data_IF_674234702787
#
_entry.id   IF_674234702787
#
_cell.length_a   1.000
_cell.length_b   1.000
_cell.length_c   1.000
_cell.angle_alpha   90.00
_cell.angle_beta   90.00
_cell.angle_gamma   90.00
#
_symmetry.space_group_name_H-M   'P 1'
#
loop_
_entity.id
_entity.type
_entity.pdbx_description
1 polymer ?
#
# COMPACT_ATOMS: atom_id res chain seq x y z
N UNK A 1 -23.32 -12.88 48.70
CA UNK A 1 -22.42 -11.86 48.41
C UNK A 1 -21.31 -12.44 48.17
N UNK A 2 -21.26 -13.96 47.79
CA UNK A 2 -19.42 -14.48 47.25
C UNK A 2 -20.13 -15.79 46.43
N UNK A 3 -21.05 -15.99 45.96
CA UNK A 3 -21.23 -17.09 44.99
C UNK A 3 -21.21 -16.42 43.30
N UNK A 4 -21.80 -15.46 43.23
CA UNK A 4 -21.81 -15.07 41.43
C UNK A 4 -20.68 -14.57 41.40
N UNK A 5 -19.77 -13.91 42.13
CA UNK A 5 -18.36 -13.12 41.94
C UNK A 5 -17.27 -14.25 41.49
N UNK A 6 -17.52 -15.74 42.11
CA UNK A 6 -16.65 -16.36 41.86
C UNK A 6 -16.98 -17.34 40.47
N UNK A 7 -18.43 -17.26 40.28
CA UNK A 7 -18.53 -17.86 39.00
C UNK A 7 -18.49 -16.72 37.95
N UNK A 8 -18.20 -15.82 38.02
CA UNK A 8 -17.93 -14.29 36.96
C UNK A 8 -16.47 -14.63 36.80
N UNK A 9 -15.60 -14.47 37.78
CA UNK A 9 -14.34 -15.21 37.76
C UNK A 9 -13.75 -16.35 37.32
N UNK A 10 -14.63 -17.75 37.64
CA UNK A 10 -14.60 -18.75 36.26
C UNK A 10 -14.54 -18.96 34.98
N UNK A 11 -15.52 -17.63 34.61
CA UNK A 11 -15.72 -17.80 33.00
C UNK A 11 -14.87 -16.73 32.31
N UNK A 12 -13.61 -16.55 33.12
CA UNK A 12 -12.29 -16.07 32.37
C UNK A 12 -11.17 -16.62 32.11
N UNK A 13 -11.60 -17.86 32.15
CA UNK A 13 -10.48 -18.66 32.20
C UNK A 13 -11.19 -20.09 31.25
N UNK A 14 -11.92 -19.81 30.45
CA UNK A 14 -12.05 -20.48 29.08
C UNK A 14 -10.96 -20.00 28.13
N UNK A 15 -10.13 -20.68 27.99
CA UNK A 15 -8.57 -20.37 27.28
C UNK A 15 -9.22 -20.09 25.91
N UNK A 16 -8.92 -18.67 25.79
CA UNK A 16 -9.34 -17.93 24.33
C UNK A 16 -8.10 -18.49 23.85
N UNK A 17 -8.48 -19.91 22.98
CA UNK A 17 -7.57 -19.89 22.20
C UNK A 17 -7.77 -19.17 20.74
N UNK A 18 -6.45 -18.54 20.74
CA UNK A 18 -6.15 -17.22 19.80
C UNK A 18 -6.03 -18.39 18.79
N UNK A 19 -7.00 -17.81 17.99
CA UNK A 19 -6.61 -18.29 16.47
C UNK A 19 -5.99 -18.26 15.49
N UNK A 20 -4.45 -18.74 15.69
CA UNK A 20 -3.28 -18.63 14.89
C UNK A 20 -3.43 -18.83 13.64
N UNK A 21 -4.70 -19.25 12.82
CA UNK A 21 -4.12 -19.60 11.51
C UNK A 21 -5.37 -18.41 10.61
N UNK A 22 -5.08 -18.32 9.85
CA UNK A 22 -5.97 -17.27 8.79
C UNK A 22 -5.86 -17.96 7.55
N UNK A 23 -6.88 -18.44 6.71
CA UNK A 23 -6.95 -19.15 5.42
C UNK A 23 -6.86 -17.69 4.21
N UNK A 24 -5.78 -17.44 3.39
CA UNK A 24 -5.75 -16.87 2.67
C UNK A 24 -5.84 -17.62 1.26
N UNK A 25 -6.29 -16.95 0.42
CA UNK A 25 -6.62 -16.86 -1.20
C UNK A 25 -5.34 -17.40 -2.12
N UNK A 26 -4.53 -16.55 -1.80
CA UNK A 26 -2.61 -16.78 -2.00
C UNK A 26 -1.98 -17.87 -1.58
N UNK A 27 -2.05 -17.75 -0.60
CA UNK A 27 -1.10 -18.53 0.33
C UNK A 27 -1.47 -19.76 0.80
N UNK A 28 -2.96 -20.25 1.17
CA UNK A 28 -3.61 -21.47 1.61
C UNK A 28 -3.58 -20.68 3.02
N UNK A 29 -3.54 -21.70 3.79
CA UNK A 29 -3.57 -22.04 5.61
C UNK A 29 -2.28 -21.28 5.99
N UNK A 30 -2.30 -20.20 6.82
CA UNK A 30 -1.23 -19.28 7.25
C UNK A 30 -0.97 -19.21 8.65
N UNK A 31 0.14 -19.05 9.26
CA UNK A 31 0.06 -19.34 11.08
C UNK A 31 0.93 -18.17 11.27
N UNK A 32 0.47 -17.70 12.46
CA UNK A 32 0.86 -16.29 12.77
C UNK A 32 1.50 -16.41 14.36
N UNK A 33 2.78 -16.01 14.81
CA UNK A 33 2.83 -15.93 15.87
C UNK A 33 1.73 -14.81 16.92
N UNK A 34 1.51 -15.12 18.38
CA UNK A 34 0.82 -14.18 19.15
C UNK A 34 0.83 -13.02 19.48
N UNK A 35 2.33 -12.65 18.99
CA UNK A 35 2.65 -11.21 18.70
C UNK A 35 2.23 -10.38 17.67
N UNK A 36 2.57 -11.54 16.40
CA UNK A 36 1.63 -10.95 15.38
C UNK A 36 0.43 -10.45 15.13
N UNK A 37 -0.19 -11.66 15.54
CA UNK A 37 -2.38 -11.52 15.99
C UNK A 37 -1.92 -10.28 16.38
N UNK A 38 -1.34 -9.89 18.11
CA UNK A 38 -1.72 -8.63 18.54
C UNK A 38 -1.55 -7.51 18.07
N UNK A 39 -0.98 -7.79 16.62
CA UNK A 39 -0.98 -6.16 15.94
C UNK A 39 -1.89 -6.33 14.91
N UNK A 40 -1.97 -7.56 14.55
CA UNK A 40 -3.20 -7.82 13.22
C UNK A 40 -4.64 -7.24 13.91
N UNK A 41 -5.07 -7.74 15.20
CA UNK A 41 -6.35 -6.80 15.91
C UNK A 41 -5.82 -5.40 16.22
N UNK A 42 -5.23 -4.66 16.04
CA UNK A 42 -5.48 -3.36 16.19
C UNK A 42 -6.59 -2.65 15.54
N UNK A 43 -7.18 -1.36 15.62
CA UNK A 43 -7.99 -0.83 14.95
C UNK A 43 -7.06 -0.36 13.63
N UNK A 44 -5.84 0.37 13.72
CA UNK A 44 -4.78 0.81 12.85
C UNK A 44 -4.82 -0.27 11.77
N UNK A 45 -4.33 -1.82 12.13
CA UNK A 45 -3.99 -2.80 10.77
C UNK A 45 -5.29 -2.90 10.58
N UNK A 46 -6.72 -3.50 11.13
CA UNK A 46 -8.14 -3.74 11.03
C UNK A 46 -8.56 -2.58 9.54
N UNK A 47 -8.20 -1.53 10.00
CA UNK A 47 -7.90 -0.32 8.79
C UNK A 47 -7.90 -0.83 7.27
N UNK A 48 -7.20 -1.42 7.26
CA UNK A 48 -6.26 -1.68 5.61
C UNK A 48 -7.39 -2.84 4.84
N UNK A 49 -8.31 -2.98 5.95
CA UNK A 49 -9.62 -3.90 4.86
C UNK A 49 -10.66 -3.18 4.39
N UNK A 50 -10.42 -2.14 4.49
CA UNK A 50 -10.96 -1.09 3.73
C UNK A 50 -10.22 0.16 2.73
N UNK A 51 -8.91 -0.49 2.91
CA UNK A 51 -7.84 0.38 1.48
C UNK A 51 -8.07 -1.00 0.65
N UNK A 52 -8.68 -0.83 -0.65
CA UNK A 52 -8.43 -1.32 -1.94
C UNK A 52 -6.63 -1.28 -2.39
N UNK A 53 -6.12 -2.61 -2.27
CA UNK A 53 -4.80 -2.81 -2.51
C UNK A 53 -4.22 -1.76 -4.21
N UNK A 54 -5.68 -2.08 -4.73
CA UNK A 54 -5.05 -1.18 -6.34
C UNK A 54 -5.80 -0.18 -6.87
N UNK A 55 -6.58 0.22 -5.33
CA UNK A 55 -7.10 1.75 -5.20
C UNK A 55 -8.34 1.66 -6.71
N UNK A 56 -8.45 2.81 -7.82
CA UNK A 56 -9.51 2.71 -8.08
C UNK A 56 -9.15 1.85 -9.16
N UNK A 57 -8.53 1.36 -9.32
CA UNK A 57 -8.58 -0.22 -10.36
C UNK A 57 -9.80 -1.68 -10.14
N UNK A 58 -10.50 -1.13 -9.18
CA UNK A 58 -11.81 -1.93 -8.72
C UNK A 58 -13.24 -1.36 -9.61
N UNK A 59 -12.77 -0.01 -9.97
CA UNK A 59 -14.01 0.25 -10.70
C UNK A 59 -13.59 -0.31 -12.22
N UNK A 60 -12.57 -0.84 -12.76
CA UNK A 60 -12.32 -1.38 -13.92
C UNK A 60 -12.27 -2.91 -13.93
N UNK A 61 -11.50 -3.41 -13.09
CA UNK A 61 -11.00 -4.75 -12.49
C UNK A 61 -12.47 -5.40 -11.84
N UNK A 62 -13.02 -5.91 -12.10
CA UNK A 62 -14.39 -6.00 -11.16
C UNK A 62 -13.83 -7.40 -10.13
N UNK A 63 -13.01 -8.10 -10.51
CA UNK A 63 -11.97 -8.69 -9.49
C UNK A 63 -11.37 -8.31 -8.66
N UNK A 64 -10.76 -7.11 -9.04
CA UNK A 64 -9.36 -6.72 -8.07
C UNK A 64 -10.13 -5.65 -6.61
N UNK A 65 -11.09 -6.53 -5.82
CA UNK A 65 -11.29 -6.17 -4.55
C UNK A 65 -10.84 -6.03 -3.21
N UNK A 66 -9.53 -6.79 -3.46
CA UNK A 66 -8.45 -7.06 -2.31
C UNK A 66 -8.09 -5.84 -1.64
N UNK A 67 -7.85 -6.20 -0.51
CA UNK A 67 -7.28 -4.77 0.25
C UNK A 67 -5.80 -4.99 0.99
N UNK A 68 -5.00 -3.79 1.12
CA UNK A 68 -3.76 -4.25 1.50
C UNK A 68 -3.96 -4.89 3.09
N UNK A 69 -5.27 -5.38 4.07
CA UNK A 69 -4.79 -6.34 4.46
C UNK A 69 -4.65 -7.73 4.23
N UNK A 70 -4.85 -8.18 3.41
CA UNK A 70 -4.79 -9.36 3.05
C UNK A 70 -2.89 -9.54 2.50
N UNK A 71 -2.99 -8.31 1.83
CA UNK A 71 -1.82 -8.30 0.73
C UNK A 71 -0.60 -8.10 2.36
N UNK A 72 -0.50 -7.42 3.57
CA UNK A 72 0.33 -7.74 4.62
C UNK A 72 0.58 -9.02 4.85
N UNK A 73 -0.76 -9.66 5.28
CA UNK A 73 -0.79 -10.85 5.92
C UNK A 73 0.38 -12.05 4.94
N UNK A 74 0.08 -11.87 3.50
CA UNK A 74 0.84 -12.49 3.05
C UNK A 74 2.39 -12.13 2.62
N UNK A 75 3.23 -11.30 3.29
CA UNK A 75 4.07 -11.08 3.55
C UNK A 75 5.02 -12.04 4.64
N UNK A 76 3.90 -12.69 5.48
CA UNK A 76 4.76 -13.52 6.53
C UNK A 76 4.81 -15.14 6.43
N UNK A 77 6.13 -15.46 6.04
CA UNK A 77 6.41 -17.02 5.95
C UNK A 77 6.20 -17.49 7.49
N UNK A 78 6.70 -18.80 7.60
CA UNK A 78 6.41 -19.59 9.27
C UNK A 78 8.11 -19.51 9.51
N UNK A 79 8.67 -19.48 8.27
CA UNK A 79 10.85 -19.46 8.53
C UNK A 79 11.05 -17.84 9.20
N UNK A 80 10.36 -17.07 8.79
CA UNK A 80 10.92 -15.65 9.31
C UNK A 80 11.31 -15.21 10.30
N UNK A 81 11.79 -14.47 10.77
CA UNK A 81 12.44 -14.05 11.80
C UNK A 81 11.38 -12.77 12.36
N UNK A 82 11.08 -12.97 13.96
CA UNK A 82 9.80 -11.87 14.14
C UNK A 82 10.16 -10.53 13.95
N UNK A 83 11.74 -10.04 13.53
CA UNK A 83 11.57 -8.76 13.29
C UNK A 83 11.25 -8.11 12.20
N UNK A 84 11.39 -8.84 11.19
CA UNK A 84 10.85 -9.12 9.59
C UNK A 84 9.61 -9.28 9.60
N UNK A 85 8.98 -10.21 9.78
CA UNK A 85 7.70 -10.55 10.13
C UNK A 85 6.89 -9.48 10.84
N UNK A 86 7.01 -8.46 11.29
CA UNK A 86 6.53 -6.97 11.85
C UNK A 86 6.61 -5.91 10.84
N UNK A 87 7.33 -6.18 10.56
CA UNK A 87 8.49 -4.66 9.57
C UNK A 87 7.30 -5.82 7.96
N UNK A 88 7.38 -6.64 7.79
CA UNK A 88 6.14 -7.02 6.74
C UNK A 88 4.53 -6.87 6.33
N UNK A 89 4.35 -7.19 8.06
CA UNK A 89 2.70 -6.43 8.56
C UNK A 89 2.58 -5.13 8.15
N UNK A 90 3.94 -4.43 8.96
CA UNK A 90 3.88 -3.02 9.16
C UNK A 90 4.05 -1.88 7.80
N UNK A 91 4.21 -2.69 7.32
CA UNK A 91 4.93 -1.77 5.85
C UNK A 91 3.76 -0.60 4.99
N UNK A 92 2.67 -1.05 5.22
CA UNK A 92 1.66 -0.80 4.04
C UNK A 92 1.10 0.35 5.17
N UNK A 93 1.23 0.38 6.38
CA UNK A 93 0.20 0.76 7.88
C UNK A 93 -0.49 2.34 7.35
N UNK A 94 1.15 3.06 6.43
CA UNK A 94 0.60 4.44 6.30
C UNK A 94 -0.28 4.81 5.32
N UNK A 95 -0.50 3.70 4.26
CA UNK A 95 -1.60 4.02 3.00
C UNK A 95 -3.15 4.85 3.45
N UNK A 96 -3.27 5.77 2.74
CA UNK A 96 -4.59 6.29 2.79
C UNK A 96 -5.56 5.52 1.80
N UNK A 97 -6.37 6.21 1.68
CA UNK A 97 -7.82 5.85 1.00
C UNK A 97 -7.30 5.80 -0.58
N UNK A 98 -7.61 4.55 -1.36
CA UNK A 98 -7.68 4.41 -3.01
C UNK A 98 -5.69 4.27 -3.14
N UNK A 99 -4.94 3.87 -1.85
CA UNK A 99 -3.39 3.54 -1.90
C UNK A 99 -2.45 4.91 -2.27
N UNK A 100 -2.31 4.35 -3.89
CA UNK A 100 -1.37 5.32 -4.08
C UNK A 100 -1.81 6.64 -4.93
N UNK A 101 -3.23 6.84 -5.20
CA UNK A 101 -4.19 7.67 -5.47
C UNK A 101 -3.80 8.86 -4.17
N UNK A 102 -3.75 8.55 -2.97
CA UNK A 102 -4.04 9.69 -1.57
C UNK A 102 -2.33 10.00 -1.55
N UNK A 103 -1.69 9.19 -1.38
CA UNK A 103 0.05 9.53 -1.39
C UNK A 103 0.78 9.77 -2.68
N UNK A 104 0.41 9.70 -3.43
CA UNK A 104 1.28 10.05 -4.93
C UNK A 104 0.33 10.77 -5.29
N UNK A 105 -1.00 11.22 -5.76
CA UNK A 105 -2.14 12.40 -6.20
C UNK A 105 -2.03 13.22 -5.30
N UNK A 106 -3.10 12.74 -4.09
CA UNK A 106 -3.60 13.90 -3.75
C UNK A 106 -2.68 14.51 -2.43
N UNK A 107 -1.68 13.96 -1.75
CA UNK A 107 -0.42 14.99 -1.26
C UNK A 107 0.21 15.67 -1.76
N UNK A 108 0.31 15.12 -3.47
CA UNK A 108 1.60 16.36 -3.93
C UNK A 108 0.82 17.31 -4.77
N UNK A 109 -0.81 17.15 -5.28
CA UNK A 109 -1.69 18.73 -5.48
C UNK A 109 -1.62 19.43 -4.29
N UNK A 110 -1.69 19.11 -2.75
CA UNK A 110 -1.80 19.62 -2.15
C UNK A 110 -0.50 20.62 -1.67
N UNK A 111 0.97 19.63 -1.71
CA UNK A 111 1.95 20.58 -1.96
C UNK A 111 1.83 21.62 -3.11
N UNK A 112 1.60 21.09 -4.16
CA UNK A 112 1.53 21.86 -5.25
C UNK A 112 0.55 23.46 -5.32
N UNK A 113 -0.56 23.41 -4.44
CA UNK A 113 -1.58 24.12 -3.92
C UNK A 113 -0.85 24.95 -2.53
N UNK A 114 -0.02 24.61 -2.06
CA UNK A 114 1.07 24.93 -0.67
C UNK A 114 -0.14 24.59 0.30
N UNK A 115 -1.09 23.77 0.52
CA UNK A 115 -1.79 23.17 2.27
C UNK A 115 -0.70 22.70 2.54
N UNK A 116 0.16 22.29 2.33
CA UNK A 116 0.98 21.37 3.60
C UNK A 116 2.46 21.74 2.73
N UNK A 117 3.31 21.70 4.27
CA UNK A 117 4.26 21.87 3.38
C UNK A 117 5.29 20.52 2.37
N UNK A 118 6.44 21.05 1.74
CA UNK A 118 6.75 20.17 0.73
C UNK A 118 8.18 18.74 1.87
N UNK A 119 8.37 18.93 2.77
CA UNK A 119 8.41 18.32 3.98
C UNK A 119 8.12 17.50 4.24
N UNK A 120 6.35 17.56 4.48
CA UNK A 120 5.69 16.36 4.78
C UNK A 120 5.61 15.47 3.84
N UNK A 121 6.59 14.31 4.30
CA UNK A 121 6.31 12.97 3.57
C UNK A 121 5.19 12.04 3.62
N UNK A 122 4.16 12.13 4.03
CA UNK A 122 2.81 11.50 4.16
C UNK A 122 3.14 10.16 4.62
N UNK A 123 4.30 10.14 6.00
CA UNK A 123 4.82 8.96 6.26
C UNK A 123 4.07 9.04 8.25
N UNK A 124 3.29 8.18 8.18
CA UNK A 124 3.73 7.84 10.40
C UNK A 124 4.50 8.62 10.81
N UNK A 125 4.48 9.25 11.83
CA UNK A 125 5.89 9.33 13.00
C UNK A 125 6.06 8.86 13.78
N UNK A 126 7.29 9.21 14.36
CA UNK A 126 7.83 7.96 15.02
C UNK A 126 7.29 7.88 16.32
N UNK A 127 6.39 8.66 16.90
CA UNK A 127 5.19 8.75 17.85
C UNK A 127 4.50 8.13 17.36
N UNK A 128 4.02 8.33 16.64
CA UNK A 128 2.42 7.57 16.12
C UNK A 128 3.03 6.03 15.89
N UNK A 129 3.73 5.86 15.67
CA UNK A 129 4.42 4.28 15.68
C UNK A 129 5.07 3.57 16.87
N UNK A 130 5.40 4.57 17.99
CA UNK A 130 5.60 4.10 19.35
C UNK A 130 4.20 4.04 20.04
N UNK A 131 3.59 4.74 19.54
CA UNK A 131 1.75 4.39 20.25
C UNK A 131 1.24 3.15 19.63
N UNK A 132 1.15 2.89 18.13
CA UNK A 132 0.86 1.84 17.86
C UNK A 132 1.42 0.56 18.14
N UNK A 133 2.64 0.34 18.10
CA UNK A 133 3.23 -0.95 18.45
C UNK A 133 3.56 -0.44 19.89
N UNK A 134 3.65 0.41 20.98
CA UNK A 134 4.06 0.34 22.34
C UNK A 134 4.13 -1.17 23.04
N UNK A 135 3.17 -1.65 22.91
CA UNK A 135 2.85 -3.45 23.85
C UNK A 135 3.85 -4.45 22.72
N UNK A 136 4.57 -3.65 21.74
CA UNK A 136 4.67 -4.90 20.33
C UNK A 136 6.34 -4.72 20.71
N UNK A 137 7.03 -3.47 20.62
CA UNK A 137 8.12 -2.65 20.56
C UNK A 137 8.90 -2.66 21.90
N UNK A 138 8.07 -2.59 22.99
CA UNK A 138 8.87 -2.52 24.32
C UNK A 138 10.01 -3.84 24.61
N UNK A 139 10.20 -4.58 24.22
CA UNK A 139 10.80 -5.92 23.96
C UNK A 139 12.17 -5.36 22.97
N UNK A 140 11.90 -4.60 22.06
CA UNK A 140 12.63 -4.22 20.93
C UNK A 140 13.07 -3.05 20.89
N UNK A 141 12.96 -2.18 21.84
CA UNK A 141 13.31 -1.20 22.01
C UNK A 141 15.01 -1.23 22.96
N UNK A 142 15.67 -0.24 22.45
CA UNK A 142 16.55 0.04 23.34
C UNK A 142 16.43 0.64 24.40
N UNK A 143 17.34 0.63 25.26
CA UNK A 143 17.56 1.19 26.77
C UNK A 143 17.32 3.17 26.85
N UNK A 144 16.95 3.49 25.62
CA UNK A 144 16.67 4.71 25.37
C UNK A 144 15.30 5.15 24.38
N UNK A 145 14.53 3.79 24.36
CA UNK A 145 13.28 3.46 23.64
C UNK A 145 13.75 4.28 22.20
N UNK A 146 14.45 3.44 21.57
CA UNK A 146 14.36 3.75 19.80
C UNK A 146 14.38 2.70 19.49
N UNK A 147 13.95 2.38 18.48
CA UNK A 147 13.35 1.29 17.55
C UNK A 147 15.05 0.93 17.45
N UNK A 148 15.95 -0.17 17.44
CA UNK A 148 17.36 -0.39 16.95
C UNK A 148 17.28 -1.02 16.32
N UNK A 149 17.13 -0.63 14.88
CA UNK A 149 17.94 -1.14 13.61
C UNK A 149 18.79 -2.16 14.26
N UNK A 150 18.77 -3.51 13.23
CA UNK A 150 19.96 -4.46 13.24
C UNK A 150 21.30 -3.54 12.57
N UNK A 151 22.32 -2.91 14.21
CA UNK A 151 23.45 -2.57 13.88
C UNK A 151 24.81 -2.79 12.85
N UNK A 152 24.12 -4.42 12.79
CA UNK A 152 26.00 -4.99 12.43
C UNK A 152 25.62 -5.25 11.06
N UNK A 153 27.22 -4.38 10.33
CA UNK A 153 26.85 -4.92 8.89
C UNK A 153 26.57 -6.08 8.17
N UNK A 154 26.70 -7.08 8.87
CA UNK A 154 26.66 -8.63 8.27
C UNK A 154 24.83 -9.22 8.21
N UNK A 155 24.04 -8.05 9.02
CA UNK A 155 22.94 -7.97 8.66
C UNK A 155 21.83 -7.21 8.17
N UNK A 156 22.92 -6.51 7.66
CA UNK A 156 22.16 -5.81 6.00
C UNK A 156 21.14 -6.48 4.95
N UNK A 157 21.58 -7.64 4.42
CA UNK A 157 20.35 -7.80 3.64
C UNK A 157 19.17 -8.28 4.26
N UNK A 158 19.15 -8.19 5.51
CA UNK A 158 18.12 -8.59 6.19
C UNK A 158 16.97 -7.58 5.71
N UNK A 159 17.74 -6.16 5.67
CA UNK A 159 16.31 -4.78 5.44
C UNK A 159 16.08 -5.11 3.78
N UNK A 160 16.62 -5.68 2.59
CA UNK A 160 16.70 -6.19 1.47
C UNK A 160 15.15 -7.08 1.26
N UNK A 161 14.73 -7.75 2.60
CA UNK A 161 13.61 -8.62 2.37
C UNK A 161 12.75 -8.29 2.16
N UNK A 162 12.24 -7.35 3.18
CA UNK A 162 10.71 -6.65 2.67
C UNK A 162 10.67 -5.59 1.68
N UNK A 163 11.56 -4.51 1.92
CA UNK A 163 12.15 -3.43 0.84
C UNK A 163 13.42 -3.21 -0.21
N UNK A 164 13.88 -3.83 -0.80
CA UNK A 164 14.96 -3.89 -1.57
C UNK A 164 15.08 -2.56 -2.75
N UNK A 165 15.63 -1.97 -2.37
CA UNK A 165 16.03 -0.61 -3.00
C UNK A 165 17.21 -0.72 -3.66
N UNK A 166 17.76 -1.91 -3.74
CA UNK A 166 18.71 -2.14 -4.31
C UNK A 166 18.63 -2.75 -6.16
N UNK A 167 17.85 -4.16 -5.35
CA UNK A 167 17.58 -4.69 -7.25
C UNK A 167 16.25 -4.17 -7.19
N UNK A 168 14.82 -4.41 -6.62
CA UNK A 168 13.97 -4.08 -6.15
C UNK A 168 13.34 -5.28 -6.15
N UNK A 169 13.83 -6.51 -6.05
CA UNK A 169 13.21 -7.78 -5.48
C UNK A 169 13.07 -8.11 -4.24
N UNK A 170 11.74 -8.03 -3.97
CA UNK A 170 11.78 -8.42 -1.90
C UNK A 170 9.97 -9.28 -2.34
N UNK A 171 9.32 -9.19 -1.02
CA UNK A 171 8.63 -9.70 -0.67
C UNK A 171 7.03 -9.27 -0.66
N UNK A 172 7.46 -8.30 -0.97
CA UNK A 172 6.14 -6.88 -1.00
C UNK A 172 5.74 -7.08 -2.51
N UNK A 173 6.93 -7.09 -3.19
CA UNK A 173 6.82 -7.64 -4.53
C UNK A 173 6.20 -8.98 -4.79
N UNK A 174 6.70 -9.42 -5.02
CA UNK A 174 6.30 -11.59 -5.08
C UNK A 174 4.93 -11.40 -4.27
N UNK A 175 4.32 -11.06 -3.37
CA UNK A 175 3.25 -11.41 -2.80
C UNK A 175 1.93 -10.10 -3.67
N UNK A 176 2.18 -8.96 -4.23
CA UNK A 176 1.57 -8.43 -4.59
C UNK A 176 1.59 -8.95 -6.40
N UNK A 177 2.77 -9.44 -7.04
CA UNK A 177 2.92 -10.20 -8.49
C UNK A 177 1.76 -11.18 -8.50
N UNK A 178 1.98 -12.46 -7.20
CA UNK A 178 0.28 -13.39 -7.47
C UNK A 178 -0.99 -12.65 -6.86
N UNK A 179 -1.00 -11.73 -6.17
CA UNK A 179 -2.30 -11.42 -5.38
C UNK A 179 -3.06 -10.72 -6.82
N UNK A 180 -2.24 -9.85 -7.59
CA UNK A 180 -2.69 -8.30 -8.21
C UNK A 180 -3.15 -9.39 -9.38
N UNK A 181 -2.34 -10.22 -9.85
CA UNK A 181 -2.62 -11.50 -11.40
C UNK A 181 -3.85 -12.02 -10.85
N UNK A 182 -4.17 -12.91 -9.24
CA UNK A 182 -5.33 -13.41 -9.36
C UNK A 182 -6.49 -12.93 -9.46
N UNK A 183 -6.49 -11.72 -8.62
CA UNK A 183 -7.85 -10.65 -8.89
C UNK A 183 -7.95 -9.56 -9.87
N UNK A 184 -6.73 -9.65 -10.66
CA UNK A 184 -7.58 -8.51 -11.90
C UNK A 184 -7.26 -9.73 -13.27
N UNK A 185 -7.12 -11.09 -12.89
CA UNK A 185 -7.36 -11.89 -14.01
C UNK A 185 -5.45 -11.73 -14.68
N UNK A 186 -4.50 -10.73 -14.85
CA UNK A 186 -3.48 -11.02 -15.60
C UNK A 186 -2.35 -12.09 -15.06
N UNK A 187 -1.85 -12.47 -16.08
CA UNK A 187 -0.61 -13.89 -16.21
C UNK A 187 0.52 -13.42 -15.03
N UNK A 188 1.19 -14.18 -14.30
CA UNK A 188 1.91 -13.88 -13.67
C UNK A 188 2.90 -15.28 -13.95
N UNK A 189 4.32 -14.56 -14.32
CA UNK A 189 5.00 -15.55 -15.14
C UNK A 189 6.30 -16.38 -14.16
N UNK A 190 5.98 -15.62 -13.33
CA UNK A 190 7.21 -16.25 -12.30
C UNK A 190 7.01 -17.55 -10.69
N UNK A 191 8.24 -18.03 -10.36
CA UNK A 191 7.77 -18.94 -9.06
C UNK A 191 8.46 -18.31 -8.29
N UNK A 192 7.32 -17.87 -7.64
CA UNK A 192 7.82 -17.12 -6.31
C UNK A 192 8.25 -17.89 -5.17
N UNK A 193 7.94 -18.94 -5.12
CA UNK A 193 8.29 -19.85 -3.82
C UNK A 193 9.19 -20.60 -4.10
N UNK A 194 10.17 -20.83 -5.83
CA UNK A 194 11.37 -21.04 -6.17
C UNK A 194 12.04 -19.99 -5.81
N UNK A 195 12.05 -18.81 -5.73
CA UNK A 195 12.73 -17.75 -5.63
C UNK A 195 13.00 -17.71 -4.18
N UNK A 196 12.03 -18.12 -3.52
CA UNK A 196 12.26 -17.43 -2.25
C UNK A 196 13.17 -18.79 -1.02
N UNK A 197 12.69 -20.17 -1.71
CA UNK A 197 13.36 -21.11 -1.58
C UNK A 197 15.04 -21.40 -1.79
N UNK A 198 15.34 -20.91 -3.28
CA UNK A 198 16.81 -21.12 -3.06
C UNK A 198 17.23 -19.77 -3.28
N UNK A 199 17.01 -18.84 -2.86
CA UNK A 199 17.90 -17.86 -2.10
C UNK A 199 18.75 -17.83 -1.07
N UNK A 200 20.00 -17.37 -1.27
CA UNK A 200 20.91 -17.64 -0.31
C UNK A 200 21.68 -16.43 0.45
N UNK A 201 22.51 -16.45 1.45
CA UNK A 201 22.74 -14.74 1.96
C UNK A 201 24.37 -15.32 2.03
N UNK A 202 25.01 -14.15 1.09
CA UNK A 202 26.25 -14.82 0.60
C UNK A 202 27.21 -13.50 0.59
N UNK A 203 28.83 -13.23 1.16
CA UNK A 203 29.06 -11.84 0.58
C UNK A 203 29.31 -11.04 -0.66
N UNK A 204 29.13 -9.91 -0.62
CA UNK A 204 29.28 -9.62 -1.91
C UNK A 204 30.63 -9.29 -2.17
N UNK A 205 31.32 -9.92 -3.38
CA UNK A 205 32.70 -10.00 -3.91
C UNK A 205 33.45 -8.28 -4.34
N UNK A 206 32.24 -7.91 -4.77
CA UNK A 206 32.40 -6.38 -5.52
C UNK A 206 32.42 -5.35 -4.53
N UNK A 207 32.10 -5.12 -3.38
CA UNK A 207 31.49 -4.69 -2.02
C UNK A 207 32.90 -4.68 -1.52
N UNK A 208 33.98 -3.46 -1.08
CA UNK A 208 34.99 -3.75 -0.28
C UNK A 208 35.18 -3.98 0.97
N UNK A 209 33.72 -3.98 1.57
CA UNK A 209 33.08 -4.56 3.13
C UNK A 209 32.82 -5.81 3.05
N UNK A 210 32.62 -6.26 2.15
CA UNK A 210 32.11 -8.11 1.78
C UNK A 210 30.58 -7.63 2.74
N UNK A 211 30.02 -7.19 2.24
CA UNK A 211 28.48 -7.14 3.20
C UNK A 211 27.87 -7.89 2.24
N UNK A 212 27.33 -8.62 3.25
CA UNK A 212 26.14 -10.26 3.37
C UNK A 212 25.11 -9.20 2.64
N UNK A 213 24.81 -9.98 1.07
CA UNK A 213 23.65 -10.11 0.85
C UNK A 213 23.01 -10.93 0.26
N UNK A 214 21.70 -10.74 -0.49
CA UNK A 214 20.82 -11.73 -0.96
C UNK A 214 21.05 -12.07 -2.23
N UNK A 215 21.44 -13.28 -2.33
CA UNK A 215 21.99 -13.82 -3.73
C UNK A 215 20.90 -15.04 -4.38
N UNK A 216 20.81 -14.98 -5.54
CA UNK A 216 20.30 -16.28 -6.38
C UNK A 216 20.81 -17.33 -7.35
N UNK A 217 21.10 -18.78 -7.16
CA UNK A 217 21.40 -19.65 -8.29
C UNK A 217 21.17 -18.91 -9.52
N UNK A 218 22.67 -18.84 -9.99
CA UNK A 218 22.67 -18.25 -11.96
C UNK A 218 21.78 -19.11 -12.40
N UNK A 219 21.36 -20.08 -12.16
CA UNK A 219 20.32 -20.73 -12.74
C UNK A 219 18.88 -20.16 -13.05
N UNK A 220 18.78 -19.60 -11.62
CA UNK A 220 17.43 -18.48 -11.57
C UNK A 220 17.08 -17.68 -12.34
N UNK A 221 18.37 -17.23 -13.18
CA UNK A 221 18.28 -15.78 -13.56
C UNK A 221 17.03 -15.74 -15.07
N UNK A 222 16.61 -17.09 -15.76
CA UNK A 222 14.85 -16.73 -15.83
C UNK A 222 14.10 -16.63 -15.31
N UNK A 223 13.63 -17.10 -14.33
CA UNK A 223 12.93 -16.71 -13.22
C UNK A 223 12.95 -15.05 -12.75
N UNK A 224 14.21 -14.57 -12.04
CA UNK A 224 14.26 -13.17 -12.14
C UNK A 224 13.60 -12.48 -13.46
N UNK A 225 14.12 -12.48 -14.28
CA UNK A 225 13.99 -12.06 -15.59
C UNK A 225 12.21 -11.96 -15.85
N UNK A 226 11.26 -13.32 -15.41
CA UNK A 226 10.28 -13.11 -15.33
C UNK A 226 9.64 -12.73 -13.87
N UNK A 227 10.19 -12.43 -13.10
CA UNK A 227 9.48 -11.48 -11.98
C UNK A 227 9.42 -9.98 -12.77
N UNK A 228 10.77 -9.59 -13.27
CA UNK A 228 10.64 -8.15 -13.77
C UNK A 228 9.63 -7.83 -14.87
N UNK A 229 9.40 -9.39 -15.57
CA UNK A 229 8.34 -9.60 -16.63
C UNK A 229 6.71 -8.90 -16.36
N UNK A 230 6.49 -9.87 -15.35
CA UNK A 230 5.18 -9.65 -14.43
C UNK A 230 5.35 -8.58 -14.18
N UNK A 231 5.95 -7.68 -13.24
CA UNK A 231 5.85 -6.43 -12.68
C UNK A 231 5.61 -5.70 -14.11
N UNK A 232 6.39 -5.59 -15.13
CA UNK A 232 6.11 -4.67 -16.26
C UNK A 232 4.97 -5.02 -17.41
N UNK A 233 4.44 -6.27 -16.78
CA UNK A 233 2.99 -6.36 -17.63
C UNK A 233 1.61 -6.21 -16.59
N UNK A 234 2.01 -6.45 -15.30
CA UNK A 234 1.15 -5.47 -14.19
C UNK A 234 1.12 -4.06 -14.25
N UNK A 235 2.20 -3.09 -14.36
CA UNK A 235 2.68 -2.11 -15.17
C UNK A 235 1.57 -1.47 -15.92
N UNK A 236 1.72 -2.39 -17.46
CA UNK A 236 1.22 -1.66 -18.18
C UNK A 236 -0.23 -1.63 -18.45
N UNK A 237 -0.87 -3.19 -17.86
CA UNK A 237 -2.17 -3.68 -18.45
C UNK A 237 -2.91 -3.40 -17.16
N UNK A 238 -2.69 -2.91 -16.07
CA UNK A 238 -3.09 -3.15 -14.44
C UNK A 238 -3.40 -1.44 -14.32
N UNK A 239 -1.96 -1.38 -13.86
CA UNK A 239 -1.94 -0.12 -13.03
C UNK A 239 -1.80 0.98 -14.06
N UNK A 240 -1.04 1.02 -14.87
CA UNK A 240 -0.84 2.73 -15.93
C UNK A 240 -2.62 2.01 -17.01
N UNK A 241 -3.07 1.38 -16.71
CA UNK A 241 -4.79 1.39 -17.74
C UNK A 241 -5.27 2.59 -17.53
N UNK A 242 -5.73 3.20 -19.02
CA UNK A 242 -6.11 4.48 -18.96
C UNK A 242 -7.29 5.03 -18.44
N UNK A 243 -8.58 4.19 -18.31
CA UNK A 243 -9.51 4.01 -17.22
C UNK A 243 -9.27 3.81 -15.77
N UNK A 244 -8.33 3.25 -15.03
CA UNK A 244 -7.97 3.75 -14.11
C UNK A 244 -7.09 4.73 -13.37
N UNK A 245 -6.11 5.46 -14.61
CA UNK A 245 -5.46 6.81 -14.33
C UNK A 245 -7.04 7.99 -14.64
N UNK A 246 -7.67 7.27 -15.21
CA UNK A 246 -8.44 8.64 -15.27
C UNK A 246 -9.71 8.60 -13.76
N UNK A 247 -9.98 7.11 -13.67
CA UNK A 247 -10.43 7.38 -11.88
C UNK A 247 -9.99 7.65 -11.36
N UNK A 248 -8.26 7.52 -11.19
CA UNK A 248 -7.49 7.77 -10.08
C UNK A 248 -7.80 9.70 -9.63
N UNK A 249 -7.29 10.18 -11.51
CA UNK A 249 -7.26 11.58 -10.92
C UNK A 249 -8.56 12.26 -10.70
N UNK A 250 -9.89 11.63 -11.16
CA UNK A 250 -11.36 11.70 -10.65
C UNK A 250 -10.92 11.77 -9.02
N UNK A 251 -10.87 10.73 -8.57
CA UNK A 251 -10.76 10.56 -6.94
C UNK A 251 -9.66 11.47 -6.31
N UNK A 252 -8.49 11.82 -6.97
CA UNK A 252 -7.68 12.99 -6.73
C UNK A 252 -8.85 14.30 -6.42
N UNK A 253 -9.25 14.68 -7.53
CA UNK A 253 -10.06 15.64 -7.64
C UNK A 253 -11.34 16.14 -6.36
N UNK A 254 -11.50 14.97 -5.87
CA UNK A 254 -13.23 14.40 -5.33
C UNK A 254 -12.66 14.96 -3.71
N UNK A 255 -10.89 14.30 -3.77
CA UNK A 255 -10.60 14.41 -2.30
C UNK A 255 -10.17 16.03 -1.76
N UNK A 256 -9.60 16.70 -2.87
CA UNK A 256 -9.08 17.81 -2.95
C UNK A 256 -10.30 18.64 -2.77
N UNK A 257 -11.47 18.96 -3.62
CA UNK A 257 -12.76 19.16 -3.85
C UNK A 257 -13.32 19.54 -1.78
N UNK A 258 -13.34 17.79 -1.65
CA UNK A 258 -14.03 17.60 -0.63
C UNK A 258 -13.09 17.97 1.34
N UNK A 259 -11.89 18.14 0.88
CA UNK A 259 -10.87 19.14 2.10
C UNK A 259 -11.30 19.67 2.80
N UNK A 260 -12.25 20.78 2.47
CA UNK A 260 -12.30 21.82 3.46
C UNK A 260 -13.79 22.03 4.14
N UNK A 261 -14.73 20.78 3.32
CA UNK A 261 -16.13 19.88 3.66
C UNK A 261 -16.37 18.90 4.35
N UNK A 262 -15.20 18.09 4.10
CA UNK A 262 -15.36 16.83 5.40
C UNK A 262 -14.15 17.14 6.18
N UNK A 263 -14.98 16.15 7.27
CA UNK A 263 -14.02 16.29 8.82
C UNK A 263 -13.87 14.82 9.26
N UNK A 264 -12.87 14.53 9.27
CA UNK A 264 -12.55 12.61 10.28
C UNK A 264 -12.01 13.17 11.36
N UNK A 265 -12.85 13.09 12.52
CA UNK A 265 -12.51 13.34 14.06
C UNK A 265 -12.33 14.62 14.06
N UNK A 266 -13.18 15.65 13.36
CA UNK A 266 -12.70 17.01 13.38
C UNK A 266 -11.44 17.74 12.99
N UNK A 267 -10.33 16.71 12.13
CA UNK A 267 -9.89 17.14 11.35
C UNK A 267 -10.17 17.05 9.55
N UNK A 268 -9.88 18.15 9.25
CA UNK A 268 -9.96 18.07 7.42
C UNK A 268 -8.98 16.98 6.97
N UNK A 269 -9.71 16.78 5.80
CA UNK A 269 -8.88 15.59 5.18
C UNK A 269 -7.21 15.46 4.74
N UNK A 270 -6.88 16.89 4.55
CA UNK A 270 -5.29 17.36 4.52
C UNK A 270 -4.56 17.22 5.57
N UNK A 271 -5.29 17.32 7.40
CA UNK A 271 -4.66 17.25 8.25
C UNK A 271 -5.01 15.78 9.16
N UNK A 272 -5.46 14.93 8.56
CA UNK A 272 -6.15 13.71 9.14
C UNK A 272 -4.35 12.72 9.83
N UNK A 273 -3.64 12.76 8.56
CA UNK A 273 -2.62 12.18 9.17
C UNK A 273 -1.59 12.81 10.16
N UNK A 274 -2.04 14.04 10.56
CA UNK A 274 -1.36 14.46 11.77
C UNK A 274 -1.79 13.87 13.06
N UNK A 275 -2.92 13.23 12.73
CA UNK A 275 -3.56 12.74 14.15
C UNK A 275 -4.27 11.33 13.93
N UNK A 276 -3.72 10.25 14.32
CA UNK A 276 -3.45 8.42 14.36
C UNK A 276 -4.96 8.48 15.15
N UNK A 277 -5.77 9.33 15.78
CA UNK A 277 -7.06 9.29 15.77
C UNK A 277 -7.92 9.33 14.94
N UNK A 278 -7.80 10.30 14.27
CA UNK A 278 -8.60 10.58 12.62
C UNK A 278 -7.94 9.80 11.79
N UNK A 279 -6.56 9.21 11.29
CA UNK A 279 -5.95 8.42 10.26
C UNK A 279 -6.24 6.93 10.22
N UNK A 280 -6.89 7.03 11.79
CA UNK A 280 -7.14 5.01 11.89
C UNK A 280 -8.76 4.75 11.13
N UNK A 281 -9.65 6.29 11.28
CA UNK A 281 -10.95 6.14 10.81
C UNK A 281 -11.11 6.74 9.20
N UNK A 282 -10.00 6.61 8.21
CA UNK A 282 -9.95 7.45 7.36
C UNK A 282 -9.41 6.54 6.32
N UNK A 283 -10.51 6.00 5.33
CA UNK A 283 -10.31 4.70 4.81
C UNK A 283 -11.36 4.80 3.24
N UNK A 284 -11.23 3.97 2.57
CA UNK A 284 -12.41 4.35 1.03
C UNK A 284 -13.66 4.55 1.57
N UNK A 285 -13.66 4.26 2.78
CA UNK A 285 -15.42 4.79 3.22
C UNK A 285 -15.87 6.21 3.01
N UNK A 286 -14.52 7.01 2.80
CA UNK A 286 -15.06 8.62 2.76
C UNK A 286 -15.84 8.50 1.32
N UNK A 287 -15.51 8.32 0.57
CA UNK A 287 -16.75 7.71 -0.78
C UNK A 287 -18.68 7.87 -0.15
N UNK A 288 -18.59 6.40 1.03
CA UNK A 288 -19.90 6.34 1.13
C UNK A 288 -20.34 8.20 2.26
N UNK A 289 -19.30 8.42 3.12
CA UNK A 289 -19.05 9.56 3.65
C UNK A 289 -19.97 10.39 2.43
N UNK A 290 -19.23 11.03 1.74
CA UNK A 290 -19.13 11.78 0.44
C UNK A 290 -21.01 11.59 0.06
N UNK A 291 -21.03 10.41 -0.11
CA UNK A 291 -21.98 9.85 -1.29
C UNK A 291 -23.82 10.16 0.14
N UNK A 292 -23.37 10.07 1.49
CA UNK A 292 -24.39 10.45 2.01
C UNK A 292 -24.69 11.65 3.09
N UNK A 293 -23.67 12.36 2.66
CA UNK A 293 -23.68 14.05 2.65
C UNK A 293 -24.64 14.73 1.97
N UNK A 294 -25.67 15.15 2.99
CA UNK A 294 -26.65 16.66 2.53
C UNK A 294 -25.99 17.53 1.83
N UNK A 295 -25.70 18.43 2.68
CA UNK A 295 -24.60 19.54 2.81
C UNK A 295 -24.50 19.95 1.05
N UNK A 296 -24.70 21.59 1.25
CA UNK A 296 -25.16 22.07 -0.63
C UNK A 296 -23.23 22.11 -0.97
N UNK A 297 -22.66 21.97 -0.47
CA UNK A 297 -21.00 22.24 -0.17
C UNK A 297 -20.48 21.58 -0.77
N UNK A 298 -20.88 19.75 -0.79
CA UNK A 298 -20.36 18.99 -1.08
C UNK A 298 -21.51 18.34 -2.34
N UNK A 299 -21.83 19.08 -3.47
CA UNK A 299 -22.51 18.90 -4.35
C UNK A 299 -22.12 18.58 -5.49
N UNK A 300 -20.91 19.05 -5.52
CA UNK A 300 -20.15 19.10 -6.66
C UNK A 300 -19.57 18.24 -6.75
N UNK A 301 -18.69 17.23 -5.62
CA UNK A 301 -18.25 16.38 -5.16
C UNK A 301 -19.20 15.15 -5.30
N UNK A 302 -20.40 15.21 -4.86
CA UNK A 302 -21.66 14.05 -5.08
C UNK A 302 -21.91 13.88 -6.78
N UNK A 303 -21.90 14.97 -7.44
CA UNK A 303 -21.78 14.76 -8.97
C UNK A 303 -20.60 14.45 -9.73
N UNK A 304 -19.47 14.78 -9.21
CA UNK A 304 -17.96 13.92 -9.74
C UNK A 304 -18.07 12.46 -9.28
N UNK A 305 -18.29 11.98 -7.76
CA UNK A 305 -18.69 10.92 -7.32
C UNK A 305 -19.80 9.74 -8.44
N UNK A 306 -21.06 10.26 -8.69
CA UNK A 306 -21.83 9.82 -9.15
C UNK A 306 -21.22 9.42 -11.13
N UNK A 307 -20.59 10.29 -11.31
CA UNK A 307 -19.77 10.72 -12.56
C UNK A 307 -18.84 9.43 -12.62
N UNK A 308 -18.16 8.62 -11.51
CA UNK A 308 -17.18 7.43 -11.38
C UNK A 308 -18.28 6.51 -11.59
N UNK A 309 -19.41 6.42 -10.58
CA UNK A 309 -19.94 4.97 -10.65
C UNK A 309 -20.93 5.32 -12.00
N UNK A 310 -21.62 6.23 -12.20
CA UNK A 310 -21.63 6.30 -14.17
C UNK A 310 -21.24 6.13 -14.90
N UNK A 311 -19.99 6.16 -14.77
CA UNK A 311 -18.30 5.75 -15.98
C UNK A 311 -18.39 6.53 -17.05
N UNK A 312 -18.84 8.24 -17.04
CA UNK A 312 -18.26 8.79 -17.89
C UNK A 312 -17.39 9.12 -17.19
N UNK A 313 -15.95 8.42 -17.73
CA UNK A 313 -14.85 9.05 -16.91
C UNK A 313 -13.90 10.45 -17.68
N UNK A 314 -13.34 11.20 -17.29
CA UNK A 314 -12.42 12.16 -18.24
C UNK A 314 -11.76 11.42 -18.90
N UNK A 315 -12.03 12.34 -20.39
CA UNK A 315 -11.80 11.51 -21.93
C UNK A 315 -9.64 11.58 -21.68
N UNK A 316 -10.07 10.87 -22.48
CA UNK A 316 -8.18 10.24 -22.65
C UNK A 316 -7.70 11.19 -23.85
N UNK A 317 -7.00 11.90 -24.20
CA UNK A 317 -6.94 12.93 -25.49
C UNK A 317 -5.18 12.14 -26.05
N UNK A 318 -4.31 11.56 -25.30
CA UNK A 318 -3.18 11.23 -25.81
C UNK A 318 -2.18 10.97 -24.70
N UNK A 319 -0.99 9.93 -25.01
CA UNK A 319 0.03 9.99 -24.38
C UNK A 319 1.37 9.70 -25.88
N UNK A 320 2.05 10.80 -24.76
CA UNK A 320 3.33 10.59 -25.54
C UNK A 320 4.57 10.15 -24.79
N UNK A 321 5.97 9.98 -25.54
CA UNK A 321 7.17 9.65 -24.34
C UNK A 321 8.03 10.61 -24.36
N UNK A 322 8.50 10.60 -23.68
CA UNK A 322 9.77 11.71 -23.05
C UNK A 322 10.61 11.30 -23.94
N UNK A 323 11.09 12.26 -25.04
CA UNK A 323 12.36 12.03 -25.76
C UNK A 323 13.10 13.13 -25.23
N UNK A 324 14.20 13.17 -26.18
CA UNK A 324 15.19 14.46 -25.65
C UNK A 324 14.86 15.46 -26.45
N UNK A 325 14.34 15.35 -27.25
CA UNK A 325 13.01 16.83 -28.22
C UNK A 325 11.65 17.22 -27.34
N UNK A 326 11.53 16.15 -26.88
CA UNK A 326 10.50 16.65 -25.72
C UNK A 326 10.71 16.76 -24.33
N UNK A 327 11.94 17.08 -23.99
CA UNK A 327 12.65 17.61 -22.73
C UNK A 327 12.89 19.04 -22.93
N UNK A 328 13.25 19.52 -24.16
CA UNK A 328 13.52 20.93 -24.46
C UNK A 328 11.94 21.41 -24.43
N UNK A 329 11.12 21.16 -24.58
CA UNK A 329 9.58 21.99 -24.86
C UNK A 329 8.62 22.15 -23.48
N UNK A 330 8.18 23.32 -23.21
CA UNK A 330 7.41 23.32 -21.62
C UNK A 330 6.34 23.07 -22.00
N UNK A 331 5.76 22.23 -21.02
CA UNK A 331 4.42 21.74 -20.68
C UNK A 331 3.57 22.59 -22.14
N UNK A 332 3.26 23.66 -21.72
CA UNK A 332 1.98 24.35 -22.87
C UNK A 332 2.36 23.96 -24.11
N UNK A 333 3.70 23.56 -24.70
CA UNK A 333 3.99 23.44 -26.42
C UNK A 333 3.70 21.83 -26.57
N UNK A 334 3.18 20.97 -25.29
CA UNK A 334 3.90 19.77 -25.02
C UNK A 334 2.07 19.39 -25.26
N UNK A 335 1.31 19.87 -24.76
CA UNK A 335 -0.06 20.33 -24.26
C UNK A 335 -1.11 20.35 -25.63
N UNK A 336 0.00 21.93 -26.88
CA UNK A 336 -0.61 22.31 -27.68
C UNK A 336 -0.37 21.02 -28.88
N UNK A 337 0.71 20.23 -28.84
CA UNK A 337 0.73 19.34 -29.60
C UNK A 337 -0.09 18.04 -29.35
N UNK A 338 -0.65 17.88 -28.18
CA UNK A 338 -1.66 16.80 -28.01
C UNK A 338 -2.80 16.80 -28.59
N UNK A 339 -3.02 18.30 -28.33
CA UNK A 339 -4.56 18.78 -28.64
C UNK A 339 -4.54 18.88 -29.88
N UNK A 340 -3.40 19.06 -31.25
CA UNK A 340 -3.43 19.19 -32.32
C UNK A 340 -3.73 18.12 -32.99
N UNK A 341 -2.84 16.83 -31.87
CA UNK A 341 -3.60 14.96 -32.42
C UNK A 341 -5.17 15.11 -32.39
N UNK A 342 -5.73 15.46 -31.18
CA UNK A 342 -6.79 15.51 -30.73
C UNK A 342 -7.75 15.62 -32.12
N UNK A 343 -7.91 16.73 -32.21
CA UNK A 343 -8.60 17.35 -33.75
C UNK A 343 -8.25 16.29 -35.01
N UNK A 344 -7.36 15.62 -34.86
CA UNK A 344 -7.60 14.40 -35.81
C UNK A 344 -8.40 13.45 -35.25
N UNK A 345 -9.16 13.35 -35.38
CA UNK A 345 -10.41 12.35 -35.19
C UNK A 345 -10.19 11.04 -36.57
N UNK A 346 -9.13 10.01 -36.43
CA UNK A 346 -8.54 9.46 -36.96
C UNK A 346 -7.47 8.26 -36.35
N UNK A 347 -7.77 7.85 -35.34
CA UNK A 347 -7.38 6.64 -34.96
C UNK A 347 -8.70 5.87 -33.64
N UNK A 348 -9.18 5.18 -34.57
CA UNK A 348 -10.24 4.31 -33.52
C UNK A 348 -9.32 2.89 -33.19
#
# INVERSE_FOLDING_TARGET
>A
MDQETAKLNERKEVGNKMYNYIKDSVHGLMTFEPICMRIIDTLQFQRLRNLHQLGAANFVYIGATHSRFEHCLGLITKEDVMCIKIAGLCHDLDHGPFSHVFDGLFLDQLRKKNIIDEAFKGHMSKDQWTCLLSTVIERYLDSNGVLCGRPSRNQRFLYDIVNNAHSGLDVDKLDYFMRDSLYTGAKMSCDTDLLIRDARVLADREDPNKLMVICFPEKLVGQIMQAFRTRYELHQYVYQHRGVRAIDYMLCNLLISANDHLTVKRQRISEVMCSMEAYQHFDDRVLLKIQESDGAELSEVRSLLNRIFSKPYYDFVGKTALTDHSQQKSVNMLLNELQQFSDVSTFR
#
